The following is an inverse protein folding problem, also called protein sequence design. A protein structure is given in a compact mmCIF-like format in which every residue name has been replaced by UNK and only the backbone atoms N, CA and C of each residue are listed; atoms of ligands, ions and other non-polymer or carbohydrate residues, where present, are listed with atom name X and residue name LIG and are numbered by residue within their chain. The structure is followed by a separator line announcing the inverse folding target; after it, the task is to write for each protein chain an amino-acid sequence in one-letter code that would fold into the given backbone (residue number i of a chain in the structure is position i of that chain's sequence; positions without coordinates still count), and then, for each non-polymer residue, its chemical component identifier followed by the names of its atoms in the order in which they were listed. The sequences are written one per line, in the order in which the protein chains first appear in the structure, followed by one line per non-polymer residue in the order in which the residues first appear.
data_IF_607592730573
#
_entry.id   IF_607592730573
#
_cell.length_a   1.000
_cell.length_b   1.000
_cell.length_c   1.000
_cell.angle_alpha   90.00
_cell.angle_beta   90.00
_cell.angle_gamma   90.00
#
_symmetry.space_group_name_H-M   'P 1'
#
loop_
_entity.id
_entity.type
_entity.pdbx_description
1 polymer ?
#
# COMPACT_ATOMS: atom_id res chain seq x y z
N UNK A 1 -6.60 -11.24 26.25
CA UNK A 1 -8.06 -11.30 25.27
C UNK A 1 -7.55 -11.83 24.20
N UNK A 2 -7.96 -13.00 24.03
CA UNK A 2 -7.35 -14.22 23.13
C UNK A 2 -8.16 -13.80 21.72
N UNK A 3 -7.84 -13.92 20.80
CA UNK A 3 -8.92 -14.04 19.46
C UNK A 3 -8.87 -15.33 19.50
N UNK A 4 -10.44 -15.93 19.36
CA UNK A 4 -11.14 -17.49 19.83
C UNK A 4 -10.76 -17.99 18.02
N UNK A 5 -10.36 -17.54 16.80
CA UNK A 5 -10.64 -17.91 15.60
C UNK A 5 -9.93 -16.88 14.89
N UNK A 6 -8.58 -17.65 14.22
CA UNK A 6 -8.27 -16.73 13.00
C UNK A 6 -8.57 -17.55 11.75
N UNK A 7 -9.61 -17.22 11.34
CA UNK A 7 -9.93 -17.96 9.78
C UNK A 7 -8.61 -18.23 9.14
N UNK A 8 -8.28 -19.22 8.35
CA UNK A 8 -7.45 -19.36 7.47
C UNK A 8 -6.99 -18.47 6.18
N UNK A 9 -5.53 -17.81 6.41
CA UNK A 9 -5.55 -16.69 5.53
C UNK A 9 -5.72 -17.31 4.51
N UNK A 10 -6.00 -16.48 3.46
CA UNK A 10 -5.73 -16.73 1.50
C UNK A 10 -4.72 -16.04 1.67
N UNK A 11 -3.87 -17.22 0.56
CA UNK A 11 -2.49 -16.86 0.22
C UNK A 11 -2.45 -15.17 -0.36
N UNK A 12 -3.22 -15.04 -0.84
CA UNK A 12 -3.12 -13.68 -1.64
C UNK A 12 -2.88 -12.69 -0.22
N UNK A 13 -2.90 -13.13 1.04
CA UNK A 13 -2.75 -12.16 1.57
C UNK A 13 -1.06 -11.01 1.55
N UNK A 14 -0.42 -11.86 1.55
CA UNK A 14 1.32 -11.47 1.59
C UNK A 14 1.32 -10.82 0.44
N UNK A 15 0.55 -10.92 -0.79
CA UNK A 15 1.02 -9.93 -2.16
C UNK A 15 0.60 -8.26 -1.44
N UNK A 16 -0.88 -8.58 -0.78
CA UNK A 16 -1.36 -7.44 -0.60
C UNK A 16 -0.60 -6.65 0.24
N UNK A 17 -0.47 -6.83 1.65
CA UNK A 17 0.10 -6.59 2.69
C UNK A 17 2.11 -6.37 2.39
N UNK A 18 2.77 -6.20 1.61
CA UNK A 18 3.76 -6.21 1.02
C UNK A 18 3.66 -5.00 0.68
N UNK A 19 2.66 -4.78 -0.53
CA UNK A 19 2.11 -3.55 -1.28
C UNK A 19 2.07 -2.37 -0.63
N UNK A 20 1.57 -2.95 0.65
CA UNK A 20 0.75 -1.53 1.69
C UNK A 20 2.31 -1.54 2.25
N UNK A 21 3.51 -2.38 2.63
CA UNK A 21 4.54 -1.76 2.86
C UNK A 21 5.26 -0.76 2.50
N UNK A 22 5.52 -0.86 1.19
CA UNK A 22 6.09 -0.41 -0.07
C UNK A 22 5.16 1.34 -0.27
N UNK A 23 3.76 1.04 -0.07
CA UNK A 23 3.11 2.04 0.25
C UNK A 23 3.72 3.08 1.23
N UNK A 24 3.54 2.39 2.56
CA UNK A 24 3.89 3.35 3.78
C UNK A 24 5.17 3.41 3.76
N UNK A 25 5.84 3.95 2.66
CA UNK A 25 7.00 4.74 2.82
C UNK A 25 6.97 5.89 1.94
N UNK A 26 5.69 6.14 1.67
CA UNK A 26 5.70 6.98 0.99
C UNK A 26 4.42 8.20 1.72
N UNK A 27 5.30 9.04 2.78
CA UNK A 27 4.55 9.98 3.62
C UNK A 27 3.12 10.52 3.08
N UNK A 28 3.14 11.31 1.89
CA UNK A 28 1.59 11.17 1.40
C UNK A 28 0.71 10.81 1.06
N UNK A 29 0.69 9.25 1.25
CA UNK A 29 0.23 8.18 0.66
C UNK A 29 -0.36 7.59 2.12
N UNK A 30 0.67 7.20 3.46
CA UNK A 30 0.67 7.27 4.58
C UNK A 30 -0.25 7.97 5.26
N UNK A 31 0.03 9.49 5.23
CA UNK A 31 -0.81 10.04 6.47
C UNK A 31 -2.56 10.66 5.59
N UNK A 32 -2.31 10.70 4.19
CA UNK A 32 -3.26 11.18 3.69
C UNK A 32 -4.15 12.33 4.43
N UNK A 33 -3.19 13.59 4.26
CA UNK A 33 -3.08 15.00 4.53
C UNK A 33 -3.85 15.73 3.85
N UNK A 34 -4.45 14.86 2.49
CA UNK A 34 -4.77 15.94 1.12
C UNK A 34 -6.24 16.02 1.69
N UNK A 35 -6.86 17.13 0.99
CA UNK A 35 -8.42 17.53 1.71
C UNK A 35 -9.10 17.41 0.41
N UNK A 36 -8.49 17.15 -0.67
CA UNK A 36 -9.32 16.34 -2.07
C UNK A 36 -8.48 15.27 -2.00
N UNK A 37 -9.86 13.95 -2.43
CA UNK A 37 -9.40 12.50 -2.65
C UNK A 37 -8.83 12.75 -4.32
N UNK A 38 -8.98 13.41 -5.46
CA UNK A 38 -8.11 13.40 -6.42
C UNK A 38 -7.19 13.71 -5.84
N UNK A 39 -6.64 14.45 -5.29
CA UNK A 39 -4.72 14.53 -4.90
C UNK A 39 -4.27 13.42 -4.21
N UNK A 40 -4.97 12.34 -3.49
CA UNK A 40 -4.72 11.80 -3.22
C UNK A 40 -4.35 10.27 -3.68
N UNK A 41 -5.37 9.98 -4.52
CA UNK A 41 -5.58 9.40 -5.83
C UNK A 41 -4.40 9.64 -7.03
N UNK A 42 -3.50 10.77 -6.80
CA UNK A 42 -2.97 10.88 -8.05
C UNK A 42 -1.38 10.53 -7.16
N UNK A 43 -1.34 11.30 -5.63
CA UNK A 43 -0.25 10.17 -5.04
C UNK A 43 0.30 9.06 -5.13
N UNK A 44 -1.18 8.30 -4.99
CA UNK A 44 -1.20 6.79 -4.68
C UNK A 44 -0.91 6.16 -6.55
N UNK A 45 -1.39 6.59 -7.44
CA UNK A 45 -0.60 6.15 -8.67
C UNK A 45 0.57 6.56 -9.06
N UNK A 46 1.04 8.06 -8.41
CA UNK A 46 2.51 8.02 -8.76
C UNK A 46 3.23 6.87 -7.97
N UNK A 47 3.24 6.91 -6.32
CA UNK A 47 3.67 5.82 -5.72
C UNK A 47 3.98 4.25 -6.80
N UNK A 48 2.54 3.83 -6.85
CA UNK A 48 3.01 2.71 -7.80
C UNK A 48 3.50 3.26 -9.52
N UNK A 49 3.60 3.77 -9.78
CA UNK A 49 4.14 4.04 -10.85
C UNK A 49 6.19 3.68 -10.69
N UNK A 50 6.14 4.49 -9.43
CA UNK A 50 8.05 4.72 -8.98
C UNK A 50 8.07 3.26 -8.34
N UNK A 51 6.79 2.28 -8.02
CA UNK A 51 7.66 1.15 -7.28
C UNK A 51 7.79 0.22 -9.19
N UNK A 52 7.09 0.42 -9.90
CA UNK A 52 7.15 -0.44 -11.30
C UNK A 52 8.61 -0.05 -11.71
N UNK A 53 8.49 0.89 -11.45
CA UNK A 53 10.09 1.72 -12.26
C UNK A 53 11.29 1.16 -11.80
N UNK A 54 11.21 0.98 -10.12
CA UNK A 54 12.31 0.44 -9.23
C UNK A 54 12.14 -1.07 -9.52
N UNK A 55 11.17 -1.59 -10.20
CA UNK A 55 11.17 -3.18 -10.51
C UNK A 55 11.88 -3.47 -11.44
N UNK A 56 11.67 -2.44 -12.31
CA UNK A 56 12.10 -2.92 -14.31
C UNK A 56 13.65 -2.48 -14.05
N UNK A 57 14.01 -1.64 -13.26
CA UNK A 57 15.96 -1.29 -12.88
C UNK A 57 16.27 -1.91 -12.21
N UNK A 58 15.70 -3.10 -11.94
CA UNK A 58 16.33 -4.21 -11.22
C UNK A 58 16.56 -5.46 -11.98
#
# INVERSE_FOLDING_TARGET
MCPEFIPKLKPFRWTVERTFAWLNAFRAVKTCWEYKIENYIAFLKLSCAIILLRMIKK
#
